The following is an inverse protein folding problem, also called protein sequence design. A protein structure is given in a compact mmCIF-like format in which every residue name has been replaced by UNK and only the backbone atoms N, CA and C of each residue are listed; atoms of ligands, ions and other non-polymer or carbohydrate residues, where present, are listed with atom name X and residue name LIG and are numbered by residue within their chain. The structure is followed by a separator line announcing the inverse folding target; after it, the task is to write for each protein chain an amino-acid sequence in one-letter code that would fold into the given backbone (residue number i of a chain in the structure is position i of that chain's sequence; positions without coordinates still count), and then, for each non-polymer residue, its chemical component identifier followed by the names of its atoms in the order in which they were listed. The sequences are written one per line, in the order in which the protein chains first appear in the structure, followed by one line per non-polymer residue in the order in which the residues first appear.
data_IF_920177749088
#
_entry.id   IF_920177749088
#
_cell.length_a   1.000
_cell.length_b   1.000
_cell.length_c   1.000
_cell.angle_alpha   90.00
_cell.angle_beta   90.00
_cell.angle_gamma   90.00
#
_symmetry.space_group_name_H-M   'P 1'
#
loop_
_entity.id
_entity.type
_entity.pdbx_description
1 polymer ?
#
# COMPACT_ATOMS: atom_id res chain seq x y z
N UNK A 1 51.24 -2.16 30.70
CA UNK A 1 50.56 -1.13 29.91
C UNK A 1 50.33 -1.15 29.12
N UNK A 2 48.92 -1.43 28.06
CA UNK A 2 49.27 -1.29 26.91
C UNK A 2 47.76 -0.77 26.44
N UNK A 3 47.94 1.01 25.89
CA UNK A 3 47.43 2.36 25.91
C UNK A 3 46.56 1.72 24.12
N UNK A 4 45.21 1.19 24.53
CA UNK A 4 44.10 0.79 23.98
C UNK A 4 43.98 2.73 22.79
N UNK A 5 43.85 2.76 21.63
CA UNK A 5 43.26 4.05 20.59
C UNK A 5 42.14 4.82 20.79
N UNK A 6 41.73 5.43 21.10
CA UNK A 6 40.33 6.14 21.64
C UNK A 6 40.00 5.89 19.65
N UNK A 7 38.64 5.41 19.33
CA UNK A 7 38.11 5.71 18.77
C UNK A 7 37.37 6.81 18.09
N UNK A 8 37.85 7.89 18.07
CA UNK A 8 37.20 9.32 17.25
C UNK A 8 36.03 8.59 16.19
N UNK A 9 34.89 9.08 16.58
CA UNK A 9 33.86 8.80 15.82
C UNK A 9 33.67 10.46 14.65
N UNK A 10 34.47 10.04 13.78
CA UNK A 10 34.38 10.67 12.33
C UNK A 10 33.02 10.57 11.92
N UNK A 11 31.92 11.78 11.92
CA UNK A 11 30.51 11.47 10.82
C UNK A 11 31.31 11.74 9.54
N UNK A 12 31.39 10.48 8.99
CA UNK A 12 31.17 10.41 7.51
C UNK A 12 30.17 10.50 6.62
N UNK A 13 30.21 11.96 6.31
CA UNK A 13 29.24 13.25 5.52
C UNK A 13 29.42 12.36 3.92
N UNK A 14 29.19 11.48 3.32
CA UNK A 14 28.72 11.20 2.24
C UNK A 14 28.38 11.91 1.14
N UNK A 15 28.91 12.91 1.22
CA UNK A 15 28.25 13.68 0.02
C UNK A 15 28.86 13.24 -1.47
N UNK A 16 27.67 11.96 -1.74
CA UNK A 16 27.64 11.55 -3.00
C UNK A 16 26.99 12.65 -4.59
N UNK A 17 28.28 12.95 -5.17
CA UNK A 17 27.96 13.91 -6.15
C UNK A 17 26.83 12.97 -7.39
N UNK A 18 25.92 12.57 -7.07
CA UNK A 18 24.94 11.89 -8.11
C UNK A 18 24.10 12.76 -8.16
N UNK A 19 24.06 13.50 -9.03
CA UNK A 19 22.33 14.07 -9.58
C UNK A 19 21.57 13.31 -10.06
N UNK A 20 21.12 12.58 -9.16
CA UNK A 20 19.15 12.24 -8.79
C UNK A 20 19.07 12.70 -7.75
N UNK A 21 17.84 12.82 -7.84
CA UNK A 21 17.28 12.81 -6.53
C UNK A 21 16.94 11.62 -5.50
N UNK A 22 17.98 11.24 -5.02
CA UNK A 22 17.97 9.27 -4.96
C UNK A 22 18.24 9.39 -3.28
N UNK A 23 17.59 9.91 -2.38
CA UNK A 23 17.71 10.15 -1.23
C UNK A 23 16.02 9.61 -0.93
N UNK A 24 16.50 8.32 0.17
CA UNK A 24 15.09 7.69 0.31
C UNK A 24 14.00 8.71 1.51
N UNK A 25 13.17 7.99 1.32
CA UNK A 25 12.01 8.72 2.40
C UNK A 25 11.81 7.80 3.64
N UNK A 26 12.11 8.77 4.47
CA UNK A 26 11.58 7.78 6.02
C UNK A 26 9.99 7.90 5.79
N UNK A 27 9.35 7.24 6.26
CA UNK A 27 8.09 6.79 6.42
C UNK A 27 7.39 7.60 7.42
N UNK A 28 6.14 7.98 7.67
CA UNK A 28 5.83 9.10 8.82
C UNK A 28 5.83 7.86 10.32
N UNK A 29 5.94 6.74 9.93
CA UNK A 29 6.69 5.50 11.00
C UNK A 29 7.71 5.28 11.58
N UNK A 30 8.51 5.91 10.66
CA UNK A 30 9.98 5.59 11.05
C UNK A 30 10.61 5.39 12.23
N UNK A 31 10.19 6.82 13.03
CA UNK A 31 10.55 7.49 14.29
C UNK A 31 10.27 6.18 15.63
N UNK A 32 9.47 5.52 15.32
CA UNK A 32 8.85 4.09 16.08
C UNK A 32 9.59 3.02 15.64
N UNK A 33 9.46 2.74 13.98
CA UNK A 33 10.14 1.52 13.35
C UNK A 33 11.48 1.27 12.99
N UNK A 34 12.48 2.53 13.56
CA UNK A 34 13.87 2.49 13.45
C UNK A 34 14.39 1.67 15.03
N UNK A 35 13.43 2.35 16.07
CA UNK A 35 13.99 1.65 17.28
C UNK A 35 13.68 0.43 17.61
N UNK A 36 11.90 -0.19 16.84
CA UNK A 36 12.14 -1.47 16.79
C UNK A 36 13.05 -2.21 15.92
N UNK A 37 13.32 -2.15 14.67
CA UNK A 37 14.12 -2.65 13.98
C UNK A 37 15.32 -2.91 14.56
N UNK A 38 15.13 -4.48 15.35
CA UNK A 38 16.68 -4.76 16.16
C UNK A 38 17.75 -5.63 14.71
N UNK A 39 17.23 -5.97 13.68
CA UNK A 39 17.91 -6.33 13.04
C UNK A 39 18.94 -5.47 12.22
N UNK A 40 18.40 -4.61 12.30
CA UNK A 40 18.71 -2.95 11.21
C UNK A 40 18.74 -3.74 9.65
N UNK A 41 18.25 -4.27 9.35
CA UNK A 41 17.66 -4.89 7.71
C UNK A 41 17.00 -3.75 7.20
N UNK A 42 17.02 -2.85 6.27
CA UNK A 42 16.38 -2.06 5.68
C UNK A 42 16.43 -2.19 3.92
N UNK A 43 14.99 -2.49 3.23
CA UNK A 43 15.02 -2.19 2.37
C UNK A 43 14.29 -1.29 1.37
N UNK A 44 14.71 -0.62 0.10
CA UNK A 44 14.06 0.28 -0.32
C UNK A 44 12.16 -0.45 -0.90
N UNK A 45 11.53 0.71 -0.94
CA UNK A 45 10.49 -0.17 -1.05
C UNK A 45 9.47 1.65 -1.61
N UNK A 46 9.07 1.77 -2.88
CA UNK A 46 8.92 3.03 -3.39
C UNK A 46 9.48 4.34 -3.48
N UNK A 47 10.53 4.17 -3.06
CA UNK A 47 11.68 5.39 -2.92
C UNK A 47 11.40 5.51 -0.98
N UNK A 48 10.94 4.40 -0.55
CA UNK A 48 10.73 4.71 0.99
C UNK A 48 11.70 3.72 1.69
N UNK A 49 12.35 3.80 2.95
CA UNK A 49 13.23 3.58 3.55
C UNK A 49 12.11 2.10 4.39
N UNK A 50 12.26 0.77 4.41
CA UNK A 50 10.64 0.04 4.78
C UNK A 50 12.00 -1.16 5.36
N UNK A 51 11.35 -1.19 6.83
CA UNK A 51 12.33 -2.50 7.49
C UNK A 51 11.86 -3.78 6.88
N UNK A 52 12.54 -4.58 6.78
CA UNK A 52 12.82 -5.91 6.10
C UNK A 52 11.86 -6.92 7.18
N UNK A 53 12.85 -7.09 8.74
CA UNK A 53 11.60 -7.36 9.20
C UNK A 53 12.70 -7.14 10.64
N UNK A 54 11.59 -7.03 12.14
CA UNK A 54 11.99 -6.04 13.17
C UNK A 54 13.34 -6.92 13.79
N UNK A 55 12.72 -8.32 13.75
CA UNK A 55 13.61 -9.07 14.67
C UNK A 55 15.04 -9.72 14.01
N UNK A 56 15.43 -10.55 14.48
CA UNK A 56 16.84 -11.03 13.88
C UNK A 56 16.40 -12.06 12.75
N UNK A 57 15.23 -12.49 12.65
CA UNK A 57 14.53 -13.28 11.96
C UNK A 57 12.95 -12.96 11.70
N UNK A 58 12.41 -13.54 10.37
CA UNK A 58 11.02 -13.41 10.10
C UNK A 58 9.79 -14.43 10.47
N UNK A 59 10.33 -15.14 10.91
CA UNK A 59 9.21 -15.98 11.40
C UNK A 59 8.21 -16.02 12.14
N UNK A 60 8.75 -15.06 13.64
CA UNK A 60 7.67 -14.92 14.98
C UNK A 60 6.54 -13.86 13.98
N UNK A 61 6.75 -12.72 13.23
CA UNK A 61 6.36 -11.74 12.11
C UNK A 61 5.39 -12.20 11.49
N UNK A 62 5.77 -13.88 10.64
CA UNK A 62 5.45 -14.04 9.53
C UNK A 62 3.87 -15.20 11.14
N UNK A 63 4.34 -16.08 12.19
CA UNK A 63 3.47 -16.61 12.69
C UNK A 63 2.59 -15.77 13.45
N UNK A 64 2.67 -14.04 13.47
CA UNK A 64 1.81 -13.24 13.96
C UNK A 64 0.58 -13.21 12.96
N UNK A 65 1.22 -12.66 12.00
CA UNK A 65 0.25 -12.51 10.35
C UNK A 65 -0.72 -13.68 10.44
N UNK A 66 -0.66 -15.36 11.03
CA UNK A 66 -1.59 -16.53 10.83
C UNK A 66 -2.40 -16.64 12.09
N UNK A 67 -1.36 -16.58 12.92
CA UNK A 67 -1.95 -17.08 14.63
C UNK A 67 -2.63 -15.67 15.30
N UNK A 68 -1.82 -14.30 15.25
CA UNK A 68 -2.04 -13.01 16.38
C UNK A 68 -2.90 -12.34 15.49
N UNK A 69 -1.85 -11.07 15.55
CA UNK A 69 -1.72 -9.65 14.83
C UNK A 69 -0.33 -9.16 14.36
N UNK A 70 -0.49 -8.74 13.32
CA UNK A 70 1.07 -8.25 12.53
C UNK A 70 0.73 -6.79 12.04
N UNK A 71 1.34 -5.69 12.39
CA UNK A 71 1.01 -4.32 12.33
C UNK A 71 2.29 -4.13 11.56
N UNK A 72 2.30 -3.99 9.79
CA UNK A 72 2.76 -3.60 9.03
C UNK A 72 3.02 -1.82 8.45
N UNK A 73 3.84 -1.10 8.02
CA UNK A 73 4.06 0.44 7.54
C UNK A 73 3.98 -0.12 5.77
N UNK A 74 2.58 -0.02 5.87
CA UNK A 74 2.21 0.44 4.17
C UNK A 74 2.65 1.64 3.66
N UNK A 75 3.17 2.67 4.13
CA UNK A 75 2.73 4.08 3.72
C UNK A 75 3.43 4.46 2.35
N UNK A 76 4.54 3.50 1.61
CA UNK A 76 5.08 3.60 0.67
C UNK A 76 4.26 3.49 -0.42
N UNK A 77 2.88 3.13 -0.18
CA UNK A 77 1.95 3.01 -1.37
C UNK A 77 2.29 4.21 -2.13
N UNK A 78 1.94 4.74 -3.29
CA UNK A 78 1.39 5.86 -4.09
C UNK A 78 -0.18 6.02 -3.46
N UNK A 79 -0.63 6.67 -3.49
CA UNK A 79 -2.14 7.13 -3.08
C UNK A 79 -1.88 8.28 -4.10
N UNK A 80 -3.42 8.46 -4.91
CA UNK A 80 -3.73 9.46 -5.86
C UNK A 80 -5.23 9.74 -5.30
N UNK A 81 -5.64 11.05 -5.38
CA UNK A 81 -7.03 11.20 -4.56
C UNK A 81 -7.79 11.88 -6.20
N UNK A 82 -8.48 11.50 -6.69
CA UNK A 82 -9.22 11.90 -7.85
C UNK A 82 -10.68 12.55 -7.52
N UNK A 83 -11.34 13.86 -7.87
CA UNK A 83 -12.09 14.34 -7.57
C UNK A 83 -12.69 15.08 -8.43
N UNK A 84 -14.12 15.34 -8.66
CA UNK A 84 -14.67 15.79 -9.52
C UNK A 84 -15.42 15.41 -10.46
N UNK A 85 -16.43 15.79 -11.29
CA UNK A 85 -17.47 15.23 -12.17
C UNK A 85 -17.36 13.66 -13.18
N UNK A 86 -15.97 14.10 -13.48
CA UNK A 86 -15.65 12.98 -14.46
C UNK A 86 -14.55 11.89 -13.71
N UNK A 87 -14.09 12.21 -12.35
CA UNK A 87 -13.63 11.00 -11.69
C UNK A 87 -13.86 9.23 -11.89
N UNK A 88 -15.12 9.44 -11.85
CA UNK A 88 -15.70 8.08 -12.11
C UNK A 88 -15.40 7.13 -13.77
N UNK A 89 -15.37 8.47 -15.08
CA UNK A 89 -15.08 8.04 -15.81
C UNK A 89 -13.51 8.04 -16.60
N UNK A 90 -12.94 8.95 -15.87
CA UNK A 90 -11.50 8.67 -15.86
C UNK A 90 -10.92 7.43 -15.16
N UNK A 91 -11.30 7.03 -14.28
CA UNK A 91 -10.99 5.88 -13.54
C UNK A 91 -11.51 4.17 -14.55
N UNK A 92 -12.77 4.49 -14.84
CA UNK A 92 -13.40 3.62 -15.64
C UNK A 92 -12.88 3.42 -16.91
N UNK A 93 -11.99 4.33 -17.42
CA UNK A 93 -11.19 4.21 -18.99
C UNK A 93 -9.64 3.95 -18.42
N UNK A 94 -9.03 4.19 -16.92
CA UNK A 94 -7.93 3.66 -16.89
C UNK A 94 -7.85 2.37 -16.35
N UNK A 95 -9.07 1.97 -15.77
CA UNK A 95 -8.63 0.39 -15.30
C UNK A 95 -9.50 -0.85 -15.80
N UNK A 96 -9.10 -1.68 -15.79
CA UNK A 96 -9.56 -2.90 -16.34
C UNK A 96 -10.77 -2.83 -15.59
N UNK A 97 -11.40 -2.56 -14.53
CA UNK A 97 -12.43 -3.32 -14.10
C UNK A 97 -13.31 -2.23 -13.98
N UNK A 98 -14.93 -2.39 -13.77
CA UNK A 98 -15.78 -1.66 -14.29
C UNK A 98 -16.29 -0.82 -13.25
N UNK A 99 -15.48 0.29 -12.89
CA UNK A 99 -15.51 1.44 -12.00
C UNK A 99 -17.09 1.92 -11.30
N UNK A 100 -17.76 2.36 -12.76
CA UNK A 100 -18.95 2.92 -12.70
C UNK A 100 -20.21 1.89 -11.67
N UNK A 101 -19.73 0.56 -11.57
CA UNK A 101 -20.19 -0.32 -10.31
C UNK A 101 -19.91 -0.34 -8.98
N UNK A 102 -19.31 0.40 -8.63
CA UNK A 102 -18.07 0.60 -7.51
C UNK A 102 -19.11 1.82 -6.53
N UNK A 103 -19.62 1.28 -5.53
CA UNK A 103 -20.37 2.00 -4.74
C UNK A 103 -19.43 2.59 -3.46
N UNK A 104 -20.52 3.75 -2.75
CA UNK A 104 -19.41 4.84 -1.80
C UNK A 104 -19.16 3.42 -0.81
N UNK A 105 -18.26 3.39 -0.47
CA UNK A 105 -17.23 3.08 0.67
C UNK A 105 -16.62 1.43 0.13
N UNK A 106 -16.97 1.32 -0.96
CA UNK A 106 -16.29 0.04 -1.63
C UNK A 106 -15.33 0.26 -2.11
N UNK A 107 -14.17 -0.58 -2.07
CA UNK A 107 -12.49 -0.89 -2.17
C UNK A 107 -12.88 -1.57 -3.58
N UNK A 108 -11.70 -1.24 -4.71
CA UNK A 108 -11.65 -2.74 -5.99
C UNK A 108 -10.36 -2.86 -6.11
N UNK A 109 -9.98 -4.19 -5.92
CA UNK A 109 -8.62 -4.71 -6.45
C UNK A 109 -8.78 -4.50 -8.35
N UNK A 110 -7.70 -3.85 -9.39
CA UNK A 110 -7.67 -3.86 -10.50
C UNK A 110 -6.42 -3.66 -10.98
N UNK A 111 -6.18 -4.23 -12.22
CA UNK A 111 -4.88 -4.25 -12.76
C UNK A 111 -5.00 -2.81 -14.05
N UNK A 112 -3.80 -2.03 -14.23
CA UNK A 112 -4.39 -0.73 -15.45
C UNK A 112 -2.91 -1.44 -16.32
N UNK A 113 -3.53 -1.25 -18.03
CA UNK A 113 -2.68 -1.68 -19.18
C UNK A 113 -2.49 -0.21 -20.12
N UNK A 114 -1.06 -0.59 -20.78
CA UNK A 114 -0.97 0.48 -22.10
C UNK A 114 -2.21 0.36 -23.09
N UNK A 115 -1.84 0.78 -23.67
CA UNK A 115 -2.54 0.88 -25.35
C UNK A 115 -2.26 -0.71 -25.72
N UNK A 116 -1.31 -1.23 -25.70
CA UNK A 116 -0.68 -2.70 -26.18
C UNK A 116 -1.50 -3.76 -25.25
N UNK A 117 -2.07 -3.10 -24.49
CA UNK A 117 -2.87 -4.75 -23.15
C UNK A 117 -1.54 -4.95 -21.72
N UNK A 118 -0.64 -3.94 -22.07
CA UNK A 118 0.33 -4.72 -21.16
C UNK A 118 0.29 -4.10 -19.47
N UNK A 119 0.56 -5.01 -18.73
CA UNK A 119 0.09 -4.14 -17.85
C UNK A 119 1.33 -3.02 -16.86
N UNK A 120 0.75 -1.95 -16.56
CA UNK A 120 1.15 -0.72 -16.14
C UNK A 120 2.18 -1.25 -14.56
N UNK A 121 0.50 -1.28 -13.61
CA UNK A 121 0.55 -1.45 -12.34
C UNK A 121 -0.84 -1.88 -11.67
N UNK A 122 -0.88 -2.72 -10.93
CA UNK A 122 -2.08 -2.94 -10.10
C UNK A 122 -2.01 -2.45 -8.69
N UNK A 123 -3.36 -2.33 -8.45
CA UNK A 123 -3.72 -1.37 -7.23
C UNK A 123 -5.36 -1.45 -6.68
N UNK A 124 -5.57 -0.62 -5.68
CA UNK A 124 -6.70 -0.65 -5.40
C UNK A 124 -7.26 0.41 -5.55
N UNK A 125 -9.04 0.84 -6.14
CA UNK A 125 -9.85 1.85 -6.07
C UNK A 125 -10.57 1.64 -5.07
N UNK A 126 -10.86 3.32 -4.26
CA UNK A 126 -11.74 3.44 -3.17
C UNK A 126 -12.57 4.33 -3.38
N UNK A 127 -13.90 3.74 -3.44
CA UNK A 127 -15.29 5.22 -3.76
C UNK A 127 -15.20 5.90 -2.59
N UNK A 128 -14.38 7.12 -2.00
CA UNK A 128 -14.61 7.88 -0.85
C UNK A 128 -15.71 8.56 -0.60
N UNK A 129 -16.62 9.25 -1.78
CA UNK A 129 -17.73 10.33 -2.06
C UNK A 129 -18.33 9.76 -3.47
N UNK A 130 -19.54 10.29 -3.92
CA UNK A 130 -20.24 10.48 -5.17
C UNK A 130 -19.23 10.74 -6.21
N UNK A 131 -18.01 11.55 -6.34
CA UNK A 131 -17.13 11.82 -7.41
C UNK A 131 -16.01 12.00 -6.76
N UNK A 132 -15.62 11.33 -5.46
CA UNK A 132 -14.31 11.05 -5.24
C UNK A 132 -13.74 9.77 -4.74
N UNK A 133 -12.81 9.45 -5.38
CA UNK A 133 -12.15 8.41 -5.64
C UNK A 133 -10.75 8.47 -4.89
N UNK A 134 -9.73 7.26 -4.00
CA UNK A 134 -8.61 7.09 -3.81
C UNK A 134 -8.13 5.89 -4.63
N UNK A 135 -7.12 6.11 -5.93
CA UNK A 135 -6.17 5.10 -6.60
C UNK A 135 -4.83 5.02 -4.99
N UNK A 136 -4.71 3.59 -5.40
CA UNK A 136 -3.69 3.22 -4.65
C UNK A 136 -2.34 2.36 -5.94
N UNK A 137 -0.87 2.60 -5.97
CA UNK A 137 -0.21 1.83 -6.56
C UNK A 137 0.95 1.55 -6.18
N UNK A 138 2.15 0.30 -6.65
CA UNK A 138 2.74 -0.11 -6.41
C UNK A 138 3.93 1.26 -6.53
N UNK A 139 4.33 1.57 -7.83
CA UNK A 139 5.08 2.24 -8.18
C UNK A 139 4.71 4.00 -8.53
N UNK A 140 5.06 5.38 -9.01
CA UNK A 140 5.07 5.98 -9.74
C UNK A 140 3.96 6.52 -10.62
N UNK A 141 2.59 6.49 -10.70
CA UNK A 141 1.67 6.40 -11.55
C UNK A 141 1.15 7.91 -12.04
N UNK A 142 1.07 9.02 -11.36
CA UNK A 142 0.46 10.39 -11.57
C UNK A 142 0.99 10.80 -12.91
N UNK A 143 1.63 10.72 -13.56
CA UNK A 143 2.05 11.30 -15.15
C UNK A 143 0.87 10.69 -16.29
N UNK A 144 0.83 9.09 -16.00
CA UNK A 144 -0.25 8.57 -16.59
C UNK A 144 -1.63 8.82 -16.40
N UNK A 145 -1.81 9.22 -15.11
CA UNK A 145 -3.27 9.37 -14.84
C UNK A 145 -3.52 11.01 -15.16
N UNK A 146 -2.42 11.52 -14.95
CA UNK A 146 -2.91 13.19 -15.72
C UNK A 146 -2.62 12.79 -17.26
N UNK A 147 -2.35 12.23 -18.00
CA UNK A 147 -2.53 12.64 -19.00
C UNK A 147 -3.33 11.84 -19.89
N UNK A 148 -4.13 10.45 -19.03
CA UNK A 148 -5.68 10.08 -19.12
C UNK A 148 -6.53 11.09 -19.22
N UNK A 149 -6.39 11.94 -17.87
CA UNK A 149 -7.36 12.99 -17.52
C UNK A 149 -7.32 14.57 -18.39
N UNK A 150 -6.74 14.26 -19.35
CA UNK A 150 -6.33 15.63 -20.56
C UNK A 150 -7.81 16.10 -20.83
N UNK A 151 -8.73 17.02 -20.52
CA UNK A 151 -9.66 17.17 -21.33
C UNK A 151 -11.08 17.01 -20.38
N UNK A 152 -10.86 16.47 -19.30
CA UNK A 152 -11.99 16.10 -18.15
C UNK A 152 -11.61 16.87 -16.91
N UNK A 153 -12.71 17.16 -16.18
CA UNK A 153 -13.37 18.24 -15.51
C UNK A 153 -13.03 16.98 -14.36
N UNK A 154 -12.07 16.96 -13.69
CA UNK A 154 -11.46 16.44 -12.09
C UNK A 154 -9.98 17.09 -11.91
N UNK A 155 -10.30 16.85 -10.81
CA UNK A 155 -8.59 16.94 -10.25
C UNK A 155 -7.78 15.85 -9.15
N UNK A 156 -6.60 15.72 -9.82
CA UNK A 156 -5.62 14.93 -9.43
C UNK A 156 -4.97 15.21 -8.53
N UNK A 157 -4.92 14.87 -7.15
CA UNK A 157 -3.64 14.90 -6.43
C UNK A 157 -2.65 13.63 -6.18
N UNK A 158 -1.57 14.06 -5.47
CA UNK A 158 -0.83 12.93 -5.11
C UNK A 158 -0.66 13.64 -3.87
N UNK A 159 -1.25 12.14 -2.90
CA UNK A 159 -1.88 12.40 -1.75
C UNK A 159 -0.86 11.24 -0.87
N UNK A 160 0.43 10.58 -1.24
CA UNK A 160 0.97 10.23 -0.79
C UNK A 160 1.89 10.22 0.12
N UNK A 161 2.21 11.40 0.47
CA UNK A 161 2.85 11.83 1.45
C UNK A 161 1.98 12.66 2.33
N UNK A 162 0.52 12.79 2.28
CA UNK A 162 -0.26 13.59 3.56
C UNK A 162 -1.13 12.49 4.33
N UNK A 163 -1.43 11.03 3.57
CA UNK A 163 -1.83 9.67 3.99
C UNK A 163 -0.64 8.55 4.59
N UNK A 164 -0.95 8.61 5.41
CA UNK A 164 -0.12 7.74 5.97
C UNK A 164 -0.72 6.50 6.08
N UNK A 165 -0.32 5.41 5.96
CA UNK A 165 -1.32 3.71 6.04
C UNK A 165 -0.57 2.82 6.82
N UNK A 166 -1.29 1.80 7.81
CA UNK A 166 -0.96 0.93 8.23
C UNK A 166 -1.63 -0.45 7.64
N UNK A 167 -1.17 -1.63 7.74
CA UNK A 167 -1.65 -3.42 7.86
C UNK A 167 -1.87 -3.53 8.76
N UNK A 168 -3.21 -3.94 9.73
CA UNK A 168 -3.17 -4.61 10.44
C UNK A 168 -4.08 -6.08 10.36
N UNK A 169 -2.70 -7.11 10.19
CA UNK A 169 -3.02 -8.27 9.30
C UNK A 169 -2.93 -9.65 10.49
N UNK A 170 -4.65 -10.82 10.22
CA UNK A 170 -3.87 -11.64 11.38
C UNK A 170 -5.55 -12.03 12.11
N UNK A 171 -5.37 -13.00 12.65
CA UNK A 171 -7.08 -13.25 13.25
C UNK A 171 -7.50 -12.57 13.81
N UNK A 172 -6.23 -11.81 14.71
CA UNK A 172 -7.31 -10.37 16.48
C UNK A 172 -6.71 -9.74 15.67
N UNK A 173 -6.89 -8.87 14.49
CA UNK A 173 -7.17 -7.57 13.86
C UNK A 173 -8.02 -7.12 14.06
N UNK A 174 -9.36 -7.83 13.85
CA UNK A 174 -10.61 -6.85 14.22
C UNK A 174 -11.05 -6.91 16.18
N UNK A 175 -10.45 -7.87 16.55
CA UNK A 175 -10.80 -7.43 18.45
C UNK A 175 -10.12 -6.19 18.57
N UNK A 176 -8.81 -5.96 18.21
CA UNK A 176 -7.96 -4.84 17.78
C UNK A 176 -8.49 -3.27 18.03
N UNK A 177 -9.28 -3.88 16.64
CA UNK A 177 -9.57 -2.37 16.15
C UNK A 177 -11.25 -1.98 16.62
N UNK A 178 -11.98 -3.10 17.05
CA UNK A 178 -13.18 -2.73 17.61
C UNK A 178 -12.81 -2.69 19.15
N UNK A 179 -11.65 -2.79 19.87
CA UNK A 179 -11.78 -2.36 21.21
C UNK A 179 -10.91 -0.60 21.71
N UNK A 180 -10.67 -0.17 20.09
CA UNK A 180 -10.02 1.33 20.38
C UNK A 180 -11.25 2.75 19.16
N UNK A 181 -11.68 1.54 17.90
CA UNK A 181 -12.83 2.36 17.08
C UNK A 181 -13.99 2.83 17.68
N UNK A 182 -14.76 3.87 17.41
CA UNK A 182 -15.89 4.49 17.85
C UNK A 182 -16.75 3.73 16.78
N UNK A 183 -16.81 3.01 16.14
CA UNK A 183 -17.47 1.91 15.55
C UNK A 183 -17.07 0.75 15.20
N UNK A 184 -18.58 -0.30 15.24
CA UNK A 184 -18.02 -1.86 15.20
C UNK A 184 -17.40 -1.97 13.55
N UNK A 185 -16.50 -3.01 13.87
CA UNK A 185 -16.12 -3.25 12.40
C UNK A 185 -16.85 -5.01 12.10
N UNK A 186 -17.20 -5.70 12.95
CA UNK A 186 -18.28 -6.86 12.65
C UNK A 186 -18.55 -6.92 11.34
N UNK A 187 -19.71 -5.79 10.76
CA UNK A 187 -20.25 -5.99 9.85
C UNK A 187 -19.81 -5.43 8.40
N UNK A 188 -18.28 -4.89 8.63
CA UNK A 188 -17.24 -4.07 7.88
C UNK A 188 -17.07 -5.41 6.44
N UNK A 189 -18.01 -5.53 5.59
CA UNK A 189 -17.43 -6.43 4.30
C UNK A 189 -16.56 -6.37 3.70
N UNK A 190 -15.85 -7.25 3.50
CA UNK A 190 -14.49 -7.69 2.90
C UNK A 190 -14.78 -6.76 1.57
N UNK A 191 -13.50 -6.28 1.49
CA UNK A 191 -13.64 -4.91 0.16
C UNK A 191 -14.73 -3.83 0.09
N UNK A 192 -14.75 -3.19 1.52
CA UNK A 192 -15.84 -2.42 1.95
C UNK A 192 -14.57 -1.20 3.26
N UNK A 193 -14.98 -0.28 3.27
CA UNK A 193 -14.52 0.77 3.93
C UNK A 193 -15.29 1.94 4.45
N UNK A 194 -15.14 2.41 5.90
CA UNK A 194 -15.90 3.10 6.68
C UNK A 194 -15.03 3.85 7.61
N UNK A 195 -15.50 5.26 7.76
CA UNK A 195 -14.55 6.48 8.58
C UNK A 195 -15.14 6.35 9.40
N UNK A 196 -13.96 6.48 10.50
CA UNK A 196 -14.00 5.91 12.14
C UNK A 196 -13.25 7.02 12.74
N UNK A 197 -13.25 7.05 14.46
CA UNK A 197 -12.34 7.81 14.73
C UNK A 197 -11.45 6.75 15.80
N UNK A 198 -10.36 6.66 16.32
CA UNK A 198 -9.62 5.72 17.07
C UNK A 198 -9.23 6.96 18.52
N UNK A 199 -10.03 7.19 19.83
CA UNK A 199 -9.57 7.99 20.46
C UNK A 199 -10.14 9.34 20.26
N UNK A 200 -10.72 9.63 19.09
CA UNK A 200 -10.83 10.86 19.05
C UNK A 200 -9.83 11.50 17.66
N UNK A 201 -9.23 10.65 17.57
CA UNK A 201 -8.32 10.94 16.08
C UNK A 201 -9.19 10.30 14.62
N UNK A 202 -9.47 10.89 13.77
CA UNK A 202 -10.01 10.77 12.47
C UNK A 202 -9.25 9.82 11.43
N UNK A 203 -9.41 8.59 11.19
CA UNK A 203 -9.02 7.44 10.34
C UNK A 203 -10.07 6.90 9.34
N UNK A 204 -9.74 6.26 8.53
CA UNK A 204 -10.52 5.33 7.40
C UNK A 204 -9.71 4.05 7.61
N UNK A 205 -10.85 3.16 7.42
CA UNK A 205 -10.60 1.50 7.62
C UNK A 205 -11.08 0.76 6.51
N UNK A 206 -10.40 0.00 6.00
CA UNK A 206 -10.71 -0.60 4.38
C UNK A 206 -10.33 -2.46 5.36
N UNK A 207 -11.61 -3.19 4.77
CA UNK A 207 -11.42 -4.61 5.54
C UNK A 207 -10.88 -5.15 3.81
N UNK A 208 -9.31 -4.75 3.96
CA UNK A 208 -8.26 -4.93 2.81
C UNK A 208 -6.90 -5.58 3.33
N UNK A 209 -6.37 -6.39 2.59
CA UNK A 209 -4.62 -7.07 2.88
C UNK A 209 -4.10 -7.30 1.90
N UNK A 210 -2.72 -7.78 1.91
CA UNK A 210 -1.94 -8.20 0.91
C UNK A 210 -1.49 -9.70 2.03
N UNK A 211 -2.18 -10.48 2.62
CA UNK A 211 -1.45 -11.82 3.64
C UNK A 211 -2.29 -12.90 3.21
N UNK A 212 -3.34 -12.83 2.59
CA UNK A 212 -4.45 -13.98 2.40
C UNK A 212 -5.46 -13.96 3.57
N UNK A 213 -4.81 -13.71 4.57
CA UNK A 213 -5.93 -13.53 6.32
C UNK A 213 -6.73 -12.67 6.15
N UNK A 214 -7.63 -12.59 7.49
CA UNK A 214 -8.26 -11.46 8.38
C UNK A 214 -7.55 -10.21 8.39
N UNK A 215 -7.85 -9.40 7.75
CA UNK A 215 -6.97 -7.86 8.31
C UNK A 215 -7.56 -6.67 7.30
N UNK A 216 -7.01 -5.63 7.96
CA UNK A 216 -7.59 -4.26 7.77
C UNK A 216 -6.57 -3.20 6.99
N UNK A 217 -7.21 -2.24 6.45
CA UNK A 217 -5.93 -1.33 6.23
C UNK A 217 -6.18 -0.08 6.81
N UNK A 218 -5.51 0.53 7.31
CA UNK A 218 -5.60 2.06 8.60
C UNK A 218 -5.20 3.34 7.47
N UNK A 219 -5.84 3.79 6.99
CA UNK A 219 -5.52 5.18 6.56
C UNK A 219 -5.93 6.73 7.65
N UNK A 220 -4.84 7.27 7.56
CA UNK A 220 -4.05 8.39 8.45
C UNK A 220 -3.95 9.54 7.95
N UNK A 221 -3.56 10.59 8.49
CA UNK A 221 -3.75 12.08 8.44
C UNK A 221 -1.43 11.60 8.90
N UNK A 222 -1.24 12.21 8.27
CA UNK A 222 0.44 11.61 8.55
C UNK A 222 0.38 12.39 9.87
N UNK A 223 0.54 13.41 10.47
CA UNK A 223 0.40 14.43 11.37
C UNK A 223 -0.26 13.27 12.67
N UNK A 224 -1.03 12.32 12.78
CA UNK A 224 -1.17 11.09 13.63
C UNK A 224 -0.91 9.96 13.55
N UNK A 225 -0.17 9.46 12.94
CA UNK A 225 0.40 8.33 12.32
C UNK A 225 1.32 7.72 13.88
N UNK A 226 2.10 8.55 14.77
CA UNK A 226 2.84 8.48 15.86
C UNK A 226 1.86 7.88 16.93
N UNK A 227 0.91 8.82 16.56
CA UNK A 227 -0.04 8.36 18.24
C UNK A 227 -0.77 7.22 17.55
N UNK A 228 -1.20 6.78 16.70
CA UNK A 228 -2.46 5.73 15.75
C UNK A 228 -1.38 4.68 16.29
N UNK A 229 0.32 4.27 15.45
CA UNK A 229 0.88 3.49 15.61
C UNK A 229 0.98 3.01 17.16
N UNK A 230 1.13 4.06 17.83
CA UNK A 230 1.57 3.64 19.89
C UNK A 230 0.10 3.39 20.08
N UNK A 231 -1.04 3.86 19.97
CA UNK A 231 -2.06 3.25 20.32
C UNK A 231 -2.63 1.79 20.03
N UNK A 232 -2.45 1.65 18.91
CA UNK A 232 -2.59 0.02 18.41
C UNK A 232 -1.53 -0.81 19.03
N UNK A 233 -0.61 -0.72 19.14
CA UNK A 233 0.69 -1.62 19.74
C UNK A 233 0.47 -1.58 21.28
N UNK A 234 0.08 -0.72 22.01
CA UNK A 234 -0.85 -0.98 23.29
C UNK A 234 -1.90 -1.86 23.53
N UNK A 235 -3.08 -1.21 23.01
CA UNK A 235 -4.14 -1.81 23.04
C UNK A 235 -4.08 -3.52 22.41
N UNK A 236 -3.17 -3.61 21.57
CA UNK A 236 -2.75 -4.77 20.31
C UNK A 236 -1.88 -5.90 21.38
N UNK A 237 -1.23 -5.26 22.21
CA UNK A 237 -0.10 -5.99 23.13
C UNK A 237 -0.86 -7.55 23.89
N UNK A 238 -2.14 -7.24 24.47
CA UNK A 238 -3.32 -8.73 25.06
C UNK A 238 -3.33 -9.78 24.02
N UNK A 239 -3.42 -9.20 22.49
CA UNK A 239 -3.85 -10.06 21.20
C UNK A 239 -2.36 -10.38 20.57
N UNK A 240 -1.34 -10.19 21.27
CA UNK A 240 0.05 -10.68 20.24
C UNK A 240 0.09 -9.87 19.44
N UNK A 241 -0.39 -8.48 18.87
CA UNK A 241 0.31 -7.19 18.07
C UNK A 241 1.67 -7.53 17.89
N UNK A 242 2.12 -7.70 16.83
CA UNK A 242 3.87 -7.88 16.59
C UNK A 242 4.08 -6.67 15.23
N UNK A 243 4.94 -6.16 15.24
CA UNK A 243 5.76 -5.02 14.32
C UNK A 243 5.92 -5.94 13.01
N UNK A 244 5.84 -5.65 11.64
CA UNK A 244 5.99 -6.42 10.54
C UNK A 244 6.81 -6.12 9.59
N UNK A 245 7.86 -6.58 9.18
CA UNK A 245 8.53 -5.99 7.96
C UNK A 245 8.07 -7.21 6.68
N UNK A 246 8.89 -6.51 5.56
CA UNK A 246 8.53 -6.99 3.95
C UNK A 246 9.11 -8.45 3.94
N UNK A 247 9.93 -9.10 4.36
CA UNK A 247 10.18 -10.33 4.62
C UNK A 247 8.71 -11.57 5.12
N UNK A 248 8.34 -11.36 6.27
CA UNK A 248 6.93 -11.98 6.31
C UNK A 248 6.01 -11.79 5.14
N UNK A 249 5.42 -10.10 5.16
CA UNK A 249 5.00 -9.98 3.82
C UNK A 249 4.81 -10.74 2.88
N UNK A 250 6.52 -10.82 2.02
CA UNK A 250 6.30 -11.57 1.21
C UNK A 250 6.24 -13.13 1.00
N UNK A 251 6.30 -13.83 2.24
CA UNK A 251 5.78 -14.88 2.16
C UNK A 251 4.37 -15.09 2.11
N UNK A 252 3.97 -14.34 3.05
CA UNK A 252 2.11 -14.62 3.41
C UNK A 252 1.29 -14.21 1.99
N UNK A 253 1.98 -13.03 1.44
CA UNK A 253 1.19 -12.53 -0.08
C UNK A 253 1.27 -14.03 -0.87
N UNK A 254 2.35 -14.47 -1.01
CA UNK A 254 2.68 -16.03 -2.37
C UNK A 254 1.86 -16.85 -1.75
N UNK A 255 1.94 -17.50 -0.55
CA UNK A 255 0.96 -18.35 -0.33
C UNK A 255 -0.43 -18.17 -0.58
N UNK A 256 -1.03 -16.78 -0.41
CA UNK A 256 -2.10 -16.27 -0.70
C UNK A 256 -2.50 -16.10 -2.69
N UNK A 257 -1.39 -16.20 -3.54
CA UNK A 257 -1.18 -15.97 -4.65
C UNK A 257 -1.36 -14.58 -5.17
N UNK A 258 -0.97 -13.74 -4.20
CA UNK A 258 -0.97 -12.24 -4.54
C UNK A 258 0.36 -11.77 -5.29
N UNK A 259 0.38 -10.96 -6.40
CA UNK A 259 1.60 -10.70 -7.37
C UNK A 259 2.17 -9.42 -6.84
N UNK A 260 3.34 -9.52 -6.90
CA UNK A 260 3.84 -7.81 -6.67
C UNK A 260 4.59 -7.39 -8.19
N UNK A 261 4.31 -6.11 -8.18
CA UNK A 261 5.28 -5.51 -9.04
C UNK A 261 6.86 -5.93 -8.91
N UNK A 262 7.75 -5.59 -9.98
CA UNK A 262 9.19 -5.40 -10.08
C UNK A 262 9.57 -7.28 -9.77
N UNK A 263 8.65 -7.99 -8.71
CA UNK A 263 8.85 -9.61 -8.66
C UNK A 263 8.94 -10.52 -9.41
N UNK A 264 7.21 -10.20 -9.80
CA UNK A 264 6.26 -11.36 -10.62
C UNK A 264 5.88 -11.24 -11.90
N UNK A 265 6.28 -9.70 -11.85
CA UNK A 265 6.09 -9.23 -13.13
C UNK A 265 6.66 -7.81 -13.31
N UNK A 266 7.14 -7.42 -14.33
CA UNK A 266 7.34 -6.08 -14.82
C UNK A 266 6.71 -4.92 -15.58
N UNK A 267 6.62 -3.70 -14.72
CA UNK A 267 5.76 -2.59 -15.72
C UNK A 267 5.92 -2.24 -17.10
N UNK A 268 5.14 -2.31 -17.60
CA UNK A 268 5.36 -2.21 -19.21
C UNK A 268 6.16 -1.31 -19.55
N UNK A 269 5.65 0.05 -19.01
CA UNK A 269 6.45 1.25 -18.75
C UNK A 269 8.17 0.78 -18.53
N UNK A 270 8.72 0.28 -17.86
CA UNK A 270 9.37 0.11 -17.51
C UNK A 270 10.36 -1.24 -18.24
N UNK A 271 10.24 -1.81 -19.03
CA UNK A 271 10.52 -2.87 -19.51
C UNK A 271 10.69 -2.54 -20.51
N UNK A 272 12.73 -2.65 -20.44
CA UNK A 272 13.06 -2.49 -21.69
C UNK A 272 12.89 -3.80 -23.06
N UNK A 273 12.69 -5.12 -22.26
CA UNK A 273 12.69 -6.21 -22.82
C UNK A 273 11.09 -6.32 -23.15
N UNK A 274 10.85 -6.41 -24.98
CA UNK A 274 9.63 -6.49 -25.27
C UNK A 274 8.34 -7.55 -24.45
N UNK A 275 8.99 -8.77 -24.59
CA UNK A 275 8.82 -10.35 -23.70
C UNK A 275 9.11 -10.34 -22.37
N UNK A 276 9.41 -9.26 -21.79
CA UNK A 276 8.78 -9.05 -20.41
C UNK A 276 7.61 -8.67 -19.84
N UNK A 277 7.45 -7.94 -20.87
CA UNK A 277 5.85 -7.16 -20.60
C UNK A 277 4.73 -8.75 -20.93
N UNK A 278 3.89 -8.59 -19.25
CA UNK A 278 2.96 -9.39 -19.33
C UNK A 278 1.02 -8.73 -19.62
N UNK A 279 0.08 -9.12 -20.16
CA UNK A 279 -1.27 -9.36 -20.10
C UNK A 279 -2.16 -9.30 -18.77
N UNK A 280 -2.66 -9.03 -18.18
CA UNK A 280 -3.84 -8.91 -17.16
C UNK A 280 -3.77 -10.81 -16.97
N UNK A 281 -3.87 -11.25 -18.51
CA UNK A 281 -4.65 -13.01 -18.06
C UNK A 281 -3.28 -13.80 -17.97
N UNK A 282 -2.25 -13.24 -18.51
CA UNK A 282 -0.98 -14.37 -18.37
C UNK A 282 -0.37 -14.12 -16.87
N UNK A 283 -0.70 -12.90 -16.25
CA UNK A 283 -0.84 -12.85 -14.91
C UNK A 283 -1.68 -13.40 -13.99
N UNK A 284 -3.19 -14.20 -14.33
CA UNK A 284 -3.74 -14.71 -13.45
C UNK A 284 -4.96 -13.58 -13.20
N UNK A 285 -4.79 -12.44 -13.76
CA UNK A 285 -5.78 -11.30 -13.14
C UNK A 285 -6.89 -11.27 -14.21
N UNK A 286 -7.51 -11.89 -15.45
CA UNK A 286 -8.56 -11.72 -16.37
C UNK A 286 -9.81 -12.24 -15.80
N UNK A 287 -9.61 -12.53 -14.32
CA UNK A 287 -11.05 -11.83 -13.30
C UNK A 287 -11.79 -10.41 -13.53
N UNK A 288 -10.35 -9.58 -13.29
CA UNK A 288 -10.59 -8.39 -13.11
C UNK A 288 -11.02 -7.45 -14.53
N UNK A 289 -10.46 -8.48 -15.88
CA UNK A 289 -10.68 -7.57 -16.92
C UNK A 289 -11.97 -7.28 -16.95
N UNK A 290 -12.63 -6.68 -17.52
CA UNK A 290 -14.18 -6.67 -18.13
C UNK A 290 -14.55 -5.79 -19.61
N UNK A 291 -14.24 -7.41 -20.26
CA UNK A 291 -14.03 -6.68 -22.02
C UNK A 291 -15.24 -6.52 -22.11
N UNK A 292 -16.91 -6.70 -21.23
CA UNK A 292 -18.22 -6.07 -21.68
C UNK A 292 -18.49 -4.64 -21.36
N UNK A 293 -17.48 -3.64 -20.56
CA UNK A 293 -17.36 -2.00 -20.48
C UNK A 293 -17.33 -1.20 -21.81
N UNK A 294 -17.59 -0.35 -21.68
CA UNK A 294 -17.66 0.45 -23.37
C UNK A 294 -15.86 0.26 -23.83
N UNK A 295 -15.52 1.00 -22.67
CA UNK A 295 -13.94 1.18 -23.05
C UNK A 295 -13.16 1.33 -22.36
N UNK A 296 -11.71 1.21 -22.53
CA UNK A 296 -10.30 1.11 -21.45
C UNK A 296 -9.14 1.20 -22.20
N UNK A 297 -8.08 1.46 -21.91
CA UNK A 297 -6.98 1.38 -22.16
C UNK A 297 -6.50 -0.16 -22.68
N UNK A 298 -5.90 -0.23 -24.10
CA UNK A 298 -5.40 -2.10 -23.95
C UNK A 298 -6.34 -2.75 -24.14
N UNK A 299 -7.61 -2.29 -23.94
CA UNK A 299 -9.24 -2.75 -24.48
C UNK A 299 -9.10 -4.11 -25.63
N UNK A 300 -8.77 -3.40 -26.81
CA UNK A 300 -8.39 -4.00 -28.20
C UNK A 300 -7.38 -4.71 -28.33
N UNK A 301 -5.85 -4.87 -27.36
CA UNK A 301 -5.27 -5.60 -27.22
C UNK A 301 -5.33 -6.65 -26.99
N UNK A 302 -6.56 -6.47 -26.03
CA UNK A 302 -6.60 -7.83 -24.54
C UNK A 302 -7.33 -8.64 -25.46
#
# INVERSE_FOLDING_TARGET
MFNSPIFENKSMSFKNKFTANTQLKLSPFFERTSKLNESQEWRRWSGYLSATNYELTHENEYFAIRTKAALLDISPLKKYLIDGPDASNLLDSLVTRNIQICKIGQVMYTPWCDENGKVIDDGTVQRLSENKYRITSAEPNLDWINHIATGMNVSILDDSETTAALALQGPNSREILNSISGTSLNDLKFFYMIDTNFNGTQVSISRTGYTGDLGYEIWINQEDALVIWDLLLDKGKSYGITPTGLHALDISRIEAGLILLDVDYVSSRHAIIESRKSSPFELGLGWAVKMNKNDFIGKNAL
#
